data_IF_061687110933
#
_entry.id   IF_061687110933
#
_cell.length_a   1.000
_cell.length_b   1.000
_cell.length_c   1.000
_cell.angle_alpha   90.00
_cell.angle_beta   90.00
_cell.angle_gamma   90.00
#
_symmetry.space_group_name_H-M   'P 1'
#
loop_
_entity.id
_entity.type
_entity.pdbx_description
1 polymer ?
#
# COMPACT_ATOMS: atom_id res chain seq x y z
N UNK A 1 39.09 25.24 32.35
CA UNK A 1 38.75 24.15 32.00
C UNK A 1 37.28 24.10 31.43
N UNK A 2 37.49 24.21 30.55
CA UNK A 2 36.01 24.35 29.20
C UNK A 2 34.90 24.01 30.00
N UNK A 3 34.05 24.93 29.42
CA UNK A 3 32.47 25.13 29.36
C UNK A 3 31.83 23.96 28.39
N UNK A 4 31.35 22.66 28.84
CA UNK A 4 31.04 21.96 27.79
C UNK A 4 29.65 22.79 27.22
N UNK A 5 29.44 23.28 25.98
CA UNK A 5 28.52 24.08 25.13
C UNK A 5 28.01 22.88 24.55
N UNK A 6 26.98 22.12 25.45
CA UNK A 6 25.74 21.48 24.72
C UNK A 6 25.47 22.22 23.09
N UNK A 7 26.09 21.26 22.62
CA UNK A 7 25.29 21.44 20.72
C UNK A 7 24.09 21.06 21.03
N UNK A 8 23.12 21.91 20.87
CA UNK A 8 21.96 21.44 20.75
C UNK A 8 21.64 21.56 18.74
N UNK A 9 21.74 20.24 18.58
CA UNK A 9 21.51 20.07 16.89
C UNK A 9 20.75 21.16 16.82
N UNK A 10 20.71 22.34 15.68
CA UNK A 10 19.68 23.29 15.05
C UNK A 10 19.08 22.09 14.08
N UNK A 11 18.32 22.13 14.44
CA UNK A 11 16.90 21.08 13.95
C UNK A 11 16.61 21.90 12.56
N UNK A 12 17.21 21.72 11.57
CA UNK A 12 16.67 22.42 9.87
C UNK A 12 15.54 22.19 10.10
N UNK A 13 14.76 23.15 10.15
CA UNK A 13 13.21 23.50 9.66
C UNK A 13 13.61 23.02 8.14
N UNK A 14 13.03 21.91 7.73
CA UNK A 14 12.74 21.77 6.99
C UNK A 14 11.06 22.32 6.43
N UNK A 15 12.09 23.58 5.43
CA UNK A 15 10.85 24.55 5.14
C UNK A 15 9.61 24.09 3.76
N UNK A 16 9.76 22.95 4.01
CA UNK A 16 8.52 22.44 2.96
C UNK A 16 7.40 22.73 4.03
N UNK A 17 6.29 23.25 3.45
CA UNK A 17 5.30 23.36 3.99
C UNK A 17 4.56 22.16 4.69
N UNK A 18 4.00 21.54 4.98
CA UNK A 18 3.36 20.51 5.63
C UNK A 18 2.55 20.14 5.03
N UNK A 19 1.42 20.95 4.35
CA UNK A 19 0.82 20.82 3.23
C UNK A 19 1.30 19.88 1.81
N UNK A 20 2.43 21.07 1.70
CA UNK A 20 3.17 19.91 0.18
C UNK A 20 2.96 18.38 0.66
N UNK A 21 3.86 18.34 1.81
CA UNK A 21 3.85 16.76 1.96
C UNK A 21 2.93 15.85 1.84
N UNK A 22 1.60 16.03 2.47
CA UNK A 22 0.36 15.89 2.84
C UNK A 22 -0.35 15.55 1.08
N UNK A 23 0.18 16.79 0.45
CA UNK A 23 -0.38 16.65 -0.75
C UNK A 23 0.03 15.18 -1.87
N UNK A 24 1.86 15.45 -1.25
CA UNK A 24 2.30 14.24 -1.91
C UNK A 24 1.95 13.17 -1.49
N UNK A 25 1.72 12.53 -0.42
CA UNK A 25 1.09 11.42 -0.55
C UNK A 25 -0.32 11.33 -0.93
N UNK A 26 -1.10 12.39 -1.05
CA UNK A 26 -2.43 12.30 -1.38
C UNK A 26 -2.52 11.45 -2.66
N UNK A 27 -1.51 12.12 -3.47
CA UNK A 27 -0.83 11.74 -5.30
C UNK A 27 -0.71 10.58 -5.08
N UNK A 28 0.12 10.64 -4.16
CA UNK A 28 0.68 9.05 -4.28
C UNK A 28 -0.58 7.66 -4.19
N UNK A 29 -1.10 8.00 -3.03
CA UNK A 29 -2.53 7.13 -3.20
C UNK A 29 -3.45 7.18 -4.15
N UNK A 30 -4.00 8.43 -4.76
CA UNK A 30 -4.72 7.92 -6.08
C UNK A 30 -4.42 7.80 -7.05
N UNK A 31 -2.77 8.05 -7.35
CA UNK A 31 -1.60 7.17 -8.30
C UNK A 31 -2.19 5.86 -8.06
N UNK A 32 -1.90 5.22 -6.67
CA UNK A 32 -1.76 4.10 -6.88
C UNK A 32 -3.14 3.34 -7.24
N UNK A 33 -4.54 4.20 -6.27
CA UNK A 33 -6.15 3.93 -6.85
C UNK A 33 -6.10 3.61 -8.53
N UNK A 34 -5.45 4.69 -9.18
CA UNK A 34 -5.48 4.68 -10.43
C UNK A 34 -4.92 2.99 -11.09
N UNK A 35 -3.66 2.60 -11.05
CA UNK A 35 -3.29 1.28 -11.25
C UNK A 35 -3.99 0.38 -10.64
N UNK A 36 -4.38 0.16 -9.92
CA UNK A 36 -5.65 -0.53 -9.19
C UNK A 36 -7.09 -0.62 -10.18
N UNK A 37 -7.41 0.21 -10.42
CA UNK A 37 -8.49 0.05 -11.46
C UNK A 37 -8.30 0.03 -12.59
N UNK A 38 -6.89 0.37 -13.41
CA UNK A 38 -6.22 -0.43 -14.50
C UNK A 38 -5.69 -1.51 -14.29
N UNK A 39 -5.32 -2.48 -13.84
CA UNK A 39 -5.36 -3.69 -12.65
C UNK A 39 -7.10 -4.46 -13.43
N UNK A 40 -7.58 -3.72 -11.89
CA UNK A 40 -9.43 -4.27 -11.98
C UNK A 40 -10.12 -4.70 -13.19
N UNK A 41 -10.13 -3.35 -13.74
CA UNK A 41 -10.88 -3.35 -14.85
C UNK A 41 -9.84 -2.51 -16.50
N UNK A 42 -9.06 -3.34 -16.73
CA UNK A 42 -8.50 -2.36 -17.73
C UNK A 42 -9.04 -2.02 -19.44
N UNK A 43 -10.70 -2.67 -19.14
CA UNK A 43 -11.35 -2.24 -20.44
C UNK A 43 -11.96 -1.18 -20.11
N UNK A 44 -12.06 -0.59 -19.09
CA UNK A 44 -12.11 0.91 -19.07
C UNK A 44 -11.42 1.98 -19.54
N UNK A 45 -9.99 1.40 -19.53
CA UNK A 45 -8.67 2.09 -20.12
C UNK A 45 -8.86 1.84 -21.70
N UNK A 46 -9.73 1.07 -22.64
CA UNK A 46 -9.52 0.60 -23.68
C UNK A 46 -8.60 -0.83 -24.17
N UNK A 47 -8.25 -1.10 -23.16
CA UNK A 47 -7.08 -2.74 -23.20
C UNK A 47 -8.29 -3.81 -23.63
N UNK A 48 -8.16 -4.62 -24.42
CA UNK A 48 -8.03 -5.75 -24.77
C UNK A 48 -8.39 -7.20 -23.45
N UNK A 49 -8.94 -7.72 -23.45
CA UNK A 49 -9.40 -8.76 -22.59
C UNK A 49 -8.63 -10.08 -23.46
N UNK A 50 -7.21 -10.14 -23.05
CA UNK A 50 -6.59 -11.25 -23.77
C UNK A 50 -5.86 -12.18 -22.75
N UNK A 51 -5.99 -13.27 -22.89
CA UNK A 51 -5.83 -14.42 -21.34
C UNK A 51 -4.10 -14.25 -20.66
N UNK A 52 -3.31 -13.85 -22.03
CA UNK A 52 -2.31 -13.54 -21.46
C UNK A 52 -2.19 -11.68 -20.70
N UNK A 53 -3.12 -11.55 -20.59
CA UNK A 53 -3.32 -10.17 -19.72
C UNK A 53 -3.56 -10.30 -18.42
N UNK A 54 -4.28 -11.89 -18.36
CA UNK A 54 -4.88 -11.64 -16.58
C UNK A 54 -3.80 -11.85 -16.06
N UNK A 55 -2.37 -12.49 -16.60
CA UNK A 55 -1.25 -12.17 -15.25
C UNK A 55 -0.65 -11.05 -14.77
N UNK A 56 -0.72 -10.21 -16.21
CA UNK A 56 -0.07 -8.60 -16.05
C UNK A 56 -1.33 -7.68 -15.47
N UNK A 57 -2.38 -7.89 -15.46
CA UNK A 57 -3.45 -7.72 -14.98
C UNK A 57 -3.56 -8.05 -13.24
N UNK A 58 -2.70 -9.03 -12.59
CA UNK A 58 -2.47 -8.77 -11.37
C UNK A 58 -1.54 -8.74 -10.93
N UNK A 59 -0.71 -8.58 -11.69
CA UNK A 59 0.50 -8.16 -11.55
C UNK A 59 0.62 -6.37 -10.90
N UNK A 60 -0.66 -5.87 -11.85
CA UNK A 60 -0.69 -4.43 -11.86
C UNK A 60 -1.68 -4.02 -10.52
N UNK A 61 -2.25 -4.83 -10.70
CA UNK A 61 -3.34 -4.84 -8.95
C UNK A 61 -2.58 -4.46 -7.93
N UNK A 62 -1.38 -5.57 -8.06
CA UNK A 62 -0.84 -6.01 -6.56
C UNK A 62 0.51 -4.69 -6.24
N UNK A 63 0.65 -3.99 -7.64
CA UNK A 63 1.47 -2.81 -7.47
C UNK A 63 0.56 -1.89 -7.59
N UNK A 64 -0.48 -1.52 -7.68
CA UNK A 64 -1.56 -0.53 -7.56
C UNK A 64 -1.49 -0.20 -6.31
N UNK A 65 -1.59 -1.56 -5.18
CA UNK A 65 -2.33 -1.77 -3.98
C UNK A 65 -0.76 -1.40 -3.34
N UNK A 66 0.31 -1.87 -3.38
CA UNK A 66 1.74 -1.67 -2.81
C UNK A 66 2.35 0.38 -2.95
N UNK A 67 1.41 0.99 -3.89
CA UNK A 67 1.73 2.45 -4.47
C UNK A 67 0.66 3.26 -3.32
N UNK A 68 -0.71 2.27 -3.19
CA UNK A 68 -1.81 3.07 -2.27
C UNK A 68 -1.32 3.08 -0.96
N UNK A 69 -1.05 1.68 -0.45
CA UNK A 69 -0.61 1.28 1.46
C UNK A 69 0.71 2.32 1.26
N UNK A 70 1.59 2.73 0.52
CA UNK A 70 2.68 3.82 0.70
C UNK A 70 1.88 5.13 0.76
N UNK A 71 1.28 5.13 -0.06
CA UNK A 71 0.69 6.81 -0.32
C UNK A 71 -0.41 7.14 0.95
N UNK A 72 -0.98 6.01 1.45
CA UNK A 72 -2.29 5.59 2.24
C UNK A 72 -1.17 6.61 4.02
N UNK A 73 0.00 5.18 4.09
CA UNK A 73 1.25 5.78 5.37
C UNK A 73 1.55 6.96 5.22
N UNK A 74 2.28 7.49 4.60
CA UNK A 74 2.72 8.76 4.20
C UNK A 74 1.78 10.25 4.37
N UNK A 75 0.62 10.08 3.52
CA UNK A 75 -0.38 10.61 4.27
C UNK A 75 -1.17 10.93 5.73
N UNK A 76 -1.24 9.19 6.12
CA UNK A 76 -1.48 9.64 7.46
C UNK A 76 -0.95 10.07 8.31
N UNK A 77 0.18 9.71 8.61
CA UNK A 77 1.47 9.82 9.46
C UNK A 77 1.86 11.44 9.54
N UNK A 78 1.47 11.86 8.70
CA UNK A 78 1.97 13.10 8.33
C UNK A 78 0.49 14.10 8.70
N UNK A 79 -0.63 13.42 8.39
CA UNK A 79 -1.95 14.41 8.95
C UNK A 79 -1.95 14.48 10.07
N UNK A 80 -1.38 13.46 10.93
CA UNK A 80 -1.63 13.51 12.72
C UNK A 80 -0.17 13.90 13.46
N UNK A 81 -0.27 14.96 13.32
CA UNK A 81 0.51 16.19 13.97
C UNK A 81 0.51 16.00 15.34
N UNK A 82 0.89 14.92 15.94
CA UNK A 82 1.13 14.60 17.03
C UNK A 82 2.56 14.18 17.97
N UNK A 83 2.72 14.25 18.93
CA UNK A 83 4.09 13.71 19.66
C UNK A 83 4.38 12.35 19.72
N UNK A 84 3.61 11.56 19.41
CA UNK A 84 3.75 9.72 19.26
C UNK A 84 2.75 9.19 18.37
N UNK A 85 3.03 8.08 18.19
CA UNK A 85 2.26 7.73 17.00
C UNK A 85 0.90 6.57 18.70
N UNK A 86 -0.11 6.57 18.19
CA UNK A 86 -0.67 5.83 19.08
C UNK A 86 0.14 4.20 19.19
N UNK A 87 -0.64 3.41 20.24
CA UNK A 87 -0.41 2.19 20.15
C UNK A 87 -1.01 1.35 18.76
N UNK A 88 -2.72 2.05 19.13
CA UNK A 88 -3.95 1.33 17.64
C UNK A 88 -3.23 1.97 15.81
N UNK A 89 -2.47 3.07 16.23
CA UNK A 89 -2.20 3.40 15.07
C UNK A 89 -0.59 2.35 14.30
N UNK A 90 0.77 2.04 15.33
CA UNK A 90 1.03 1.64 15.33
C UNK A 90 0.80 0.31 15.11
N UNK A 91 0.02 -0.60 15.36
CA UNK A 91 -1.15 -1.96 15.24
C UNK A 91 -1.09 -1.87 14.10
N UNK A 92 -1.97 -0.26 13.29
CA UNK A 92 -2.65 -0.43 12.46
C UNK A 92 -1.29 -0.41 10.92
N UNK A 93 -0.51 0.02 11.40
CA UNK A 93 1.09 -0.06 10.16
C UNK A 93 1.45 -1.56 9.83
N UNK A 94 1.21 -2.54 11.16
CA UNK A 94 1.53 -3.53 11.15
C UNK A 94 0.28 -4.59 10.38
N UNK A 95 -1.20 -4.11 10.52
CA UNK A 95 -2.22 -4.75 9.94
C UNK A 95 -1.98 -4.60 8.57
N UNK A 96 -2.09 -3.36 8.04
CA UNK A 96 -1.57 -3.00 6.59
C UNK A 96 -0.51 -3.51 6.14
N UNK A 97 0.68 -3.39 6.34
CA UNK A 97 1.56 -4.34 5.94
C UNK A 97 1.52 -5.72 5.68
N UNK A 98 0.97 -6.70 6.66
CA UNK A 98 0.32 -8.04 6.71
C UNK A 98 -0.70 -7.96 5.31
N UNK A 99 -1.69 -7.33 5.49
CA UNK A 99 -2.60 -7.34 4.34
C UNK A 99 -2.22 -6.87 3.25
N UNK A 100 -1.37 -6.39 2.86
CA UNK A 100 -0.28 -6.20 1.57
C UNK A 100 0.61 -7.55 1.01
N UNK A 101 1.55 -8.28 2.13
CA UNK A 101 1.91 -9.68 2.02
C UNK A 101 0.86 -10.44 1.07
N UNK A 102 0.30 -10.66 2.59
CA UNK A 102 -1.15 -11.96 1.98
C UNK A 102 -1.83 -11.08 0.66
N UNK A 103 -1.81 -9.89 0.10
CA UNK A 103 -2.39 -9.87 -0.92
C UNK A 103 -1.42 -10.02 -2.33
N UNK A 104 -0.32 -10.02 -2.04
CA UNK A 104 1.20 -10.43 -2.89
C UNK A 104 1.12 -11.97 -3.42
N UNK A 105 1.21 -12.82 -2.41
CA UNK A 105 1.64 -13.99 -2.28
C UNK A 105 0.21 -14.67 -2.33
N UNK A 106 -0.82 -14.40 -1.94
CA UNK A 106 -1.90 -15.27 -3.28
C UNK A 106 -2.43 -14.52 -4.54
N UNK A 107 -2.27 -13.76 -5.13
CA UNK A 107 -2.33 -13.07 -6.50
C UNK A 107 -1.39 -13.31 -6.86
N UNK A 108 0.08 -13.49 -6.74
CA UNK A 108 1.14 -14.23 -7.66
C UNK A 108 1.55 -15.51 -6.73
N UNK A 109 0.28 -16.41 -6.98
CA UNK A 109 0.81 -17.71 -6.22
C UNK A 109 0.91 -18.86 -7.36
N UNK A 110 0.31 -18.69 -8.27
CA UNK A 110 0.70 -19.61 -9.70
C UNK A 110 2.08 -19.20 -10.21
N UNK A 111 2.40 -17.74 -9.97
CA UNK A 111 3.87 -17.28 -10.63
C UNK A 111 5.26 -17.88 -9.40
N UNK A 112 5.07 -17.51 -8.58
CA UNK A 112 5.30 -18.41 -7.42
C UNK A 112 5.72 -19.63 -7.47
N UNK A 113 4.84 -20.72 -8.32
CA UNK A 113 4.86 -21.94 -8.36
C UNK A 113 3.81 -22.61 -6.96
N UNK A 114 3.62 -22.15 -5.90
CA UNK A 114 2.20 -22.65 -5.20
C UNK A 114 1.50 -22.75 -5.86
N UNK A 115 0.86 -22.31 -6.74
CA UNK A 115 -0.55 -22.61 -7.39
C UNK A 115 -0.90 -23.51 -8.40
N UNK A 116 -2.48 -23.59 -8.61
CA UNK A 116 -2.46 -24.77 -9.58
C UNK A 116 -2.33 -25.18 -10.83
N UNK A 117 -1.98 -23.50 -11.36
CA UNK A 117 -1.34 -23.58 -12.95
C UNK A 117 -0.08 -22.92 -13.04
N UNK A 118 1.39 -23.75 -12.39
CA UNK A 118 2.24 -23.39 -12.65
C UNK A 118 3.10 -23.22 -14.28
N UNK A 119 4.27 -22.65 -14.49
CA UNK A 119 4.99 -22.23 -16.01
C UNK A 119 4.87 -23.45 -16.41
N UNK A 120 4.95 -23.86 -17.47
CA UNK A 120 4.39 -23.47 -18.70
C UNK A 120 3.35 -23.35 -19.16
N UNK A 121 2.11 -23.52 -18.28
CA UNK A 121 0.65 -23.51 -18.44
C UNK A 121 0.33 -21.69 -18.62
N UNK A 122 -0.82 -21.12 -18.60
CA UNK A 122 -1.27 -19.93 -18.62
C UNK A 122 -1.34 -19.71 -17.16
N UNK A 123 -1.27 -18.95 -16.41
CA UNK A 123 -1.19 -18.61 -14.94
C UNK A 123 -2.70 -18.34 -15.07
N UNK A 124 -3.51 -19.15 -13.90
CA UNK A 124 -4.79 -18.76 -14.11
C UNK A 124 -5.47 -18.05 -12.60
N UNK A 125 -6.04 -16.88 -12.77
CA UNK A 125 -6.09 -16.23 -11.32
C UNK A 125 -7.72 -16.50 -10.73
N UNK A 126 -7.27 -17.97 -10.39
CA UNK A 126 -8.76 -18.74 -9.78
C UNK A 126 -9.33 -18.60 -8.36
N UNK A 127 -10.69 -18.59 -8.24
CA UNK A 127 -11.12 -18.31 -6.65
C UNK A 127 -10.22 -17.84 -5.45
N UNK A 128 -9.52 -19.09 -5.50
CA UNK A 128 -8.81 -19.11 -3.81
C UNK A 128 -7.66 -17.74 -4.33
N UNK A 129 -7.12 -17.63 -5.24
CA UNK A 129 -6.11 -16.51 -5.55
C UNK A 129 -6.68 -15.42 -5.06
N UNK A 130 -8.35 -15.33 -5.93
CA UNK A 130 -9.21 -13.81 -5.34
C UNK A 130 -9.69 -13.96 -4.21
N UNK A 131 -9.79 -14.80 -3.79
CA UNK A 131 -10.32 -14.84 -2.03
C UNK A 131 -8.85 -14.21 -0.99
N UNK A 132 -7.85 -14.46 -1.54
CA UNK A 132 -7.05 -14.46 -0.46
C UNK A 132 -6.32 -12.80 -0.42
N UNK A 133 -6.48 -12.02 -2.45
CA UNK A 133 -6.18 -10.71 -2.06
C UNK A 133 -7.63 -10.09 -1.85
N UNK A 134 -8.67 -10.76 -1.82
CA UNK A 134 -10.08 -9.81 -0.89
C UNK A 134 -9.90 -9.39 0.97
N UNK A 135 -8.79 -11.04 1.44
CA UNK A 135 -8.58 -10.85 2.72
C UNK A 135 -7.50 -9.56 3.14
N UNK A 136 -6.87 -9.84 2.13
CA UNK A 136 -5.37 -9.16 1.86
C UNK A 136 -5.96 -7.50 1.81
N UNK A 137 -6.55 -7.27 0.83
CA UNK A 137 -7.47 -5.83 0.58
C UNK A 137 -8.33 -5.58 1.71
N UNK A 138 -8.97 -6.38 2.60
CA UNK A 138 -10.08 -6.17 3.95
C UNK A 138 -8.85 -5.78 4.98
N UNK A 139 -7.54 -6.08 5.43
CA UNK A 139 -6.76 -5.98 6.10
C UNK A 139 -5.97 -5.21 6.23
N UNK A 140 -6.08 -4.37 4.93
CA UNK A 140 -5.27 -3.02 4.59
C UNK A 140 -6.41 -2.08 4.84
N UNK A 141 -7.39 -2.44 4.29
CA UNK A 141 -8.45 -0.85 4.90
C UNK A 141 -8.50 -0.79 6.24
N UNK A 142 -8.86 -2.21 7.05
CA UNK A 142 -8.33 -2.51 8.93
C UNK A 142 -7.44 -1.13 8.78
N UNK A 143 -6.06 -1.68 8.62
CA UNK A 143 -4.95 -1.41 9.31
C UNK A 143 -4.80 0.31 8.40
N UNK A 144 -5.77 0.77 7.74
CA UNK A 144 -5.67 2.30 7.57
C UNK A 144 -7.03 3.44 8.59
N UNK A 145 -7.94 2.01 8.63
CA UNK A 145 -9.07 2.83 9.50
C UNK A 145 -7.96 3.11 11.04
N UNK A 146 -7.33 1.95 11.41
CA UNK A 146 -6.89 2.16 12.87
C UNK A 146 -5.58 3.17 12.73
N UNK A 147 -4.88 2.92 11.66
CA UNK A 147 -4.10 4.67 11.51
C UNK A 147 -4.96 5.52 11.81
N UNK A 148 -6.15 6.33 10.84
CA UNK A 148 -6.93 6.80 11.18
C UNK A 148 -8.17 7.45 12.40
N UNK A 149 -7.92 6.26 13.22
CA UNK A 149 -8.58 6.53 14.85
C UNK A 149 -8.38 7.33 15.26
N UNK A 150 -8.95 8.39 15.95
CA UNK A 150 -8.35 9.44 16.88
C UNK A 150 -8.19 9.07 18.43
N UNK A 151 -7.00 8.03 19.08
CA UNK A 151 -7.30 8.05 20.26
C UNK A 151 -8.08 9.35 21.01
N UNK A 152 -8.82 8.97 21.74
CA UNK A 152 -9.14 9.34 22.61
C UNK A 152 -8.23 9.85 23.87
#
# INVERSE_FOLDING_TARGET
MEEIKLVIPKNGEDKTPIKSKIRNGLILTLIGYLLLLLGAKPSLFGLDRSPVIGFVQTAMIILGLGVLCLGAYISLKKFWKRPGPTLTADFGTRILATGYVIAVFTGMADVFGFGSHPIPGVPFFGPLQSMGVVIGEALIAIGIVMMGSVAD
#
